data_IF_812150733451
#
_entry.id   IF_812150733451
#
_cell.length_a   1.000
_cell.length_b   1.000
_cell.length_c   1.000
_cell.angle_alpha   90.00
_cell.angle_beta   90.00
_cell.angle_gamma   90.00
#
_symmetry.space_group_name_H-M   'P 1'
#
loop_
_entity.id
_entity.type
_entity.pdbx_description
1 polymer ?
#
# COMPACT_ATOMS: atom_id res chain seq x y z
N UNK A 1 13.39 -32.32 8.46
CA UNK A 1 12.55 -31.30 8.11
C UNK A 1 11.88 -30.44 9.01
N UNK A 2 12.03 -29.71 9.47
CA UNK A 2 10.69 -29.06 10.31
C UNK A 2 9.62 -28.57 9.61
N UNK A 3 8.76 -28.69 9.26
CA UNK A 3 6.72 -28.63 8.74
C UNK A 3 7.07 -27.02 8.95
N UNK A 4 7.33 -26.09 7.67
CA UNK A 4 7.18 -24.57 7.73
C UNK A 4 5.41 -24.42 7.48
N UNK A 5 4.42 -25.33 7.91
CA UNK A 5 3.56 -25.26 7.43
C UNK A 5 2.62 -24.66 8.66
N UNK A 6 2.44 -23.14 7.82
CA UNK A 6 1.13 -22.11 9.08
C UNK A 6 0.25 -21.51 8.31
N UNK A 7 -0.60 -20.95 9.17
CA UNK A 7 -1.65 -20.57 8.56
C UNK A 7 -1.74 -19.39 7.53
N UNK A 8 -3.11 -18.98 6.88
CA UNK A 8 -2.63 -17.85 5.93
C UNK A 8 -2.37 -16.68 6.98
N UNK A 9 -3.25 -16.82 7.98
CA UNK A 9 -3.42 -15.47 9.14
C UNK A 9 -1.88 -15.18 9.61
N UNK A 10 -1.00 -16.08 10.08
CA UNK A 10 0.19 -16.00 10.38
C UNK A 10 1.09 -15.48 9.10
N UNK A 11 0.59 -16.16 7.58
CA UNK A 11 1.30 -15.59 6.73
C UNK A 11 1.56 -14.49 6.63
N UNK A 12 0.22 -13.40 6.24
CA UNK A 12 0.39 -12.45 6.07
C UNK A 12 0.94 -11.84 7.24
N UNK A 13 1.14 -11.99 8.33
CA UNK A 13 2.21 -11.37 9.39
C UNK A 13 3.46 -11.42 8.91
N UNK A 14 3.83 -12.76 8.84
CA UNK A 14 5.57 -12.82 8.37
C UNK A 14 5.52 -11.76 7.14
N UNK A 15 5.06 -12.07 6.38
CA UNK A 15 4.97 -11.28 5.15
C UNK A 15 4.75 -9.75 5.47
N UNK A 16 4.39 -9.58 6.06
CA UNK A 16 4.75 -7.87 6.51
C UNK A 16 6.02 -7.68 7.12
N UNK A 17 6.38 -8.76 8.33
CA UNK A 17 7.55 -8.49 8.97
C UNK A 17 8.61 -8.89 7.72
N UNK A 18 8.69 -9.50 6.86
CA UNK A 18 9.54 -9.48 5.87
C UNK A 18 9.84 -7.99 4.75
N UNK A 19 8.07 -7.34 4.98
CA UNK A 19 8.68 -6.06 4.27
C UNK A 19 8.70 -4.94 5.33
N UNK A 20 9.24 -5.51 6.35
CA UNK A 20 9.92 -4.44 7.62
C UNK A 20 9.07 -3.14 8.11
N UNK A 21 7.57 -3.96 7.82
CA UNK A 21 6.52 -3.47 8.92
C UNK A 21 6.46 -3.65 10.53
N UNK A 22 6.63 -2.28 11.01
CA UNK A 22 6.57 -2.52 12.61
C UNK A 22 5.58 -1.45 13.33
N UNK A 23 4.69 -1.20 12.44
CA UNK A 23 3.23 -0.50 12.65
C UNK A 23 2.29 -0.52 12.25
N UNK A 24 1.17 -1.28 12.70
CA UNK A 24 -0.06 -1.32 11.95
C UNK A 24 -0.81 -0.32 13.07
N UNK A 25 -1.83 -0.04 12.08
CA UNK A 25 -3.08 0.51 12.52
C UNK A 25 -4.38 -0.08 12.17
N UNK A 26 -5.55 -0.32 12.77
CA UNK A 26 -6.48 -1.02 12.67
C UNK A 26 -7.27 -1.26 13.69
N UNK A 27 -8.81 -1.21 12.85
CA UNK A 27 -10.14 -1.95 14.44
C UNK A 27 -10.30 -3.35 14.11
N UNK A 28 -10.48 -4.74 15.00
CA UNK A 28 -10.87 -5.45 14.86
C UNK A 28 -12.44 -6.20 14.13
N UNK A 29 -12.19 -7.25 13.38
CA UNK A 29 -13.66 -7.53 13.34
C UNK A 29 -14.03 -9.02 12.29
N UNK A 30 -15.15 -9.68 12.63
CA UNK A 30 -15.06 -10.81 12.41
C UNK A 30 -14.38 -11.76 10.85
N UNK A 31 -14.30 -11.05 10.23
CA UNK A 31 -13.75 -11.26 9.28
C UNK A 31 -12.42 -11.50 9.24
N UNK A 32 -11.34 -10.28 9.99
CA UNK A 32 -10.26 -10.21 9.98
C UNK A 32 -9.59 -10.85 11.31
N UNK A 33 -10.54 -11.53 11.89
CA UNK A 33 -9.95 -12.09 13.80
C UNK A 33 -8.82 -12.67 13.36
N UNK A 34 -8.66 -13.70 12.52
CA UNK A 34 -7.93 -14.71 12.67
C UNK A 34 -5.78 -13.90 12.36
N UNK A 35 -6.42 -12.94 11.56
CA UNK A 35 -5.28 -12.33 11.34
C UNK A 35 -4.63 -11.51 12.47
N UNK A 36 -5.76 -10.70 13.69
CA UNK A 36 -5.36 -9.59 14.44
C UNK A 36 -4.81 -11.34 15.89
N UNK A 37 -5.68 -12.50 15.77
CA UNK A 37 -5.00 -13.56 17.03
C UNK A 37 -3.44 -13.93 16.24
N UNK A 38 -3.37 -13.67 14.88
CA UNK A 38 -1.38 -14.05 14.64
C UNK A 38 -0.75 -12.48 15.30
N UNK A 39 -1.42 -11.76 15.07
CA UNK A 39 -0.71 -10.31 14.85
C UNK A 39 -0.21 -10.07 16.60
N UNK A 40 -1.15 -10.60 17.40
CA UNK A 40 -1.18 -11.24 18.91
C UNK A 40 0.16 -11.55 19.38
N UNK A 41 0.49 -12.59 18.64
CA UNK A 41 1.71 -13.60 19.06
C UNK A 41 3.06 -12.78 17.99
N UNK A 42 2.69 -12.06 17.35
CA UNK A 42 4.18 -11.07 16.99
C UNK A 42 4.36 -9.90 17.35
N UNK A 43 3.60 -9.37 18.52
CA UNK A 43 3.56 -7.82 19.11
C UNK A 43 5.07 -7.75 19.92
N UNK A 44 5.91 -8.52 19.93
CA UNK A 44 7.48 -8.19 19.64
C UNK A 44 8.15 -7.46 18.57
N UNK A 45 7.46 -7.63 17.14
CA UNK A 45 7.91 -7.32 15.99
C UNK A 45 7.09 -6.27 15.43
N UNK A 46 5.48 -6.26 15.38
CA UNK A 46 5.00 -5.24 14.68
C UNK A 46 4.01 -4.76 16.31
N UNK A 47 4.22 -3.73 16.07
CA UNK A 47 3.21 -2.78 16.86
C UNK A 47 1.63 -2.61 16.32
N UNK A 48 0.67 -2.44 17.00
CA UNK A 48 -0.33 -2.36 16.31
C UNK A 48 -0.92 -1.12 17.70
N UNK A 49 -1.50 -0.37 16.65
CA UNK A 49 -2.28 0.75 17.58
C UNK A 49 -3.56 0.55 16.87
N UNK A 50 -4.60 0.51 17.62
CA UNK A 50 -5.87 0.11 17.72
C UNK A 50 -7.13 1.77 17.71
N UNK A 51 -7.58 2.27 16.70
CA UNK A 51 -8.36 2.87 16.35
C UNK A 51 -9.51 2.80 16.78
N UNK A 52 -10.67 4.17 16.71
CA UNK A 52 -11.85 4.23 17.13
C UNK A 52 -12.74 4.06 15.60
N UNK A 53 -12.23 3.83 14.46
CA UNK A 53 -12.64 4.44 13.17
C UNK A 53 -11.80 3.83 12.26
N UNK A 54 -12.14 3.05 11.32
CA UNK A 54 -11.09 2.69 10.10
C UNK A 54 -10.36 3.95 9.17
N UNK A 55 -11.21 4.92 9.08
CA UNK A 55 -10.82 6.25 8.13
C UNK A 55 -9.97 6.55 9.00
N UNK A 56 -9.91 6.66 10.52
CA UNK A 56 -9.14 7.35 11.59
C UNK A 56 -7.77 6.39 11.39
N UNK A 57 -8.02 5.32 10.97
CA UNK A 57 -6.97 3.88 10.78
C UNK A 57 -5.78 4.99 9.85
N UNK A 58 -6.38 4.90 8.85
CA UNK A 58 -5.69 5.03 7.50
C UNK A 58 -5.26 6.48 7.64
N UNK A 59 -5.78 7.69 7.81
CA UNK A 59 -4.80 9.28 8.32
C UNK A 59 -4.33 8.75 8.75
N UNK A 60 -4.25 8.39 10.07
CA UNK A 60 -2.71 7.90 10.89
C UNK A 60 -1.63 7.38 10.05
N UNK A 61 -2.26 6.19 9.58
CA UNK A 61 -1.03 5.24 8.66
C UNK A 61 -0.22 6.08 7.27
N UNK A 62 -1.26 7.29 6.95
CA UNK A 62 -0.50 8.17 5.46
C UNK A 62 0.57 8.71 6.63
N UNK A 63 0.16 9.62 7.65
CA UNK A 63 0.69 10.53 8.54
C UNK A 63 2.04 9.64 8.99
N UNK A 64 2.28 8.56 9.60
CA UNK A 64 3.20 7.76 9.31
C UNK A 64 4.49 7.97 8.44
N UNK A 65 3.47 7.25 6.83
CA UNK A 65 4.29 7.16 6.13
C UNK A 65 4.87 8.49 5.77
N UNK A 66 4.27 9.70 5.74
CA UNK A 66 4.85 10.50 5.23
C UNK A 66 6.27 10.95 5.93
N UNK A 67 6.50 10.58 7.50
CA UNK A 67 6.97 11.39 8.19
C UNK A 67 8.37 10.10 8.20
N UNK A 68 7.99 9.07 8.69
CA UNK A 68 9.17 7.87 8.20
C UNK A 68 9.65 7.55 7.36
N UNK A 69 8.87 7.68 5.94
CA UNK A 69 9.45 7.20 4.47
C UNK A 69 9.07 5.82 4.43
N UNK A 70 8.31 4.99 5.32
CA UNK A 70 7.80 3.56 5.20
C UNK A 70 7.04 3.73 4.65
N UNK A 71 6.03 2.24 4.52
CA UNK A 71 4.71 2.37 3.68
C UNK A 71 3.90 2.11 5.32
N UNK A 72 2.91 2.62 4.95
CA UNK A 72 1.68 2.58 5.86
C UNK A 72 0.72 1.49 5.76
N UNK A 73 0.16 0.90 6.93
CA UNK A 73 -0.55 -0.09 7.08
C UNK A 73 -1.46 0.02 8.03
N UNK A 74 -2.73 -0.72 7.02
CA UNK A 74 -3.91 -0.26 7.89
C UNK A 74 -4.40 -2.17 7.61
N UNK A 75 -5.34 -2.57 9.09
CA UNK A 75 -6.36 -3.26 8.84
C UNK A 75 -7.58 -3.14 9.30
N UNK A 76 -8.98 -3.73 8.58
CA UNK A 76 -10.36 -3.76 9.00
C UNK A 76 -11.26 -5.06 8.80
N UNK A 77 -12.21 -5.37 9.08
CA UNK A 77 -12.81 -6.44 8.64
C UNK A 77 -13.64 -6.05 7.57
N UNK A 78 -14.38 -6.80 6.71
CA UNK A 78 -15.73 -6.63 5.88
C UNK A 78 -15.97 -5.95 6.08
N UNK A 79 -17.35 -5.65 5.20
CA UNK A 79 -18.26 -4.85 4.20
C UNK A 79 -17.89 -3.34 5.38
N UNK A 80 -18.85 -2.69 6.44
CA UNK A 80 -18.52 -1.07 6.89
C UNK A 80 -17.49 -1.10 7.51
N UNK A 81 -16.51 -2.08 7.77
CA UNK A 81 -14.95 -1.55 7.96
C UNK A 81 -14.22 -1.77 7.07
N UNK A 82 -14.02 -2.35 5.77
CA UNK A 82 -13.62 -2.03 4.62
C UNK A 82 -13.79 -0.43 3.89
N UNK A 83 -15.54 -0.60 3.65
CA UNK A 83 -15.63 0.70 3.00
C UNK A 83 -15.42 2.05 4.36
N UNK A 84 -15.16 1.71 5.37
CA UNK A 84 -14.79 2.91 6.02
C UNK A 84 -13.48 3.24 5.40
N UNK A 85 -12.66 2.76 5.23
CA UNK A 85 -10.81 2.68 4.85
C UNK A 85 -11.23 4.16 3.32
N UNK A 86 -12.33 3.64 2.90
CA UNK A 86 -12.09 4.31 1.09
C UNK A 86 -11.74 5.80 0.78
N UNK A 87 -12.27 6.89 2.07
CA UNK A 87 -11.66 8.20 2.31
C UNK A 87 -10.20 8.18 2.29
N UNK A 88 -9.75 7.59 3.52
CA UNK A 88 -8.66 7.82 3.87
C UNK A 88 -7.67 6.83 2.58
N UNK A 89 -8.01 5.87 2.02
CA UNK A 89 -7.56 5.67 0.47
C UNK A 89 -7.22 6.49 -0.62
N UNK A 90 -8.70 7.15 -0.93
CA UNK A 90 -8.47 8.11 -1.77
C UNK A 90 -7.80 9.23 -1.82
N UNK A 91 -7.58 9.71 -0.30
CA UNK A 91 -6.40 10.80 0.17
C UNK A 91 -5.21 10.50 -0.05
N UNK A 92 -5.06 9.29 0.20
CA UNK A 92 -3.56 8.50 -0.09
C UNK A 92 -3.07 8.77 -1.45
N UNK A 93 -4.19 8.34 -2.36
CA UNK A 93 -3.61 8.31 -3.83
C UNK A 93 -3.92 9.34 -4.18
N UNK A 94 -4.28 10.61 -4.14
CA UNK A 94 -4.18 12.29 -4.14
C UNK A 94 -3.09 12.57 -4.11
N UNK A 95 -2.85 11.88 -3.08
CA UNK A 95 -1.78 12.83 -2.14
C UNK A 95 -0.02 11.88 -2.44
N UNK A 96 -0.18 10.73 -3.17
CA UNK A 96 1.19 9.77 -3.13
C UNK A 96 1.80 9.42 -2.23
N UNK A 97 0.95 8.69 -1.16
CA UNK A 97 1.29 8.07 -0.05
C UNK A 97 1.31 6.62 -0.15
N UNK A 98 2.25 6.35 0.11
CA UNK A 98 2.45 4.83 -0.46
C UNK A 98 1.65 3.86 1.29
N UNK A 99 0.58 3.28 0.81
CA UNK A 99 -0.39 2.52 2.36
C UNK A 99 -0.86 1.45 1.46
N UNK A 100 -0.73 0.46 2.72
CA UNK A 100 -1.09 -1.10 2.21
C UNK A 100 -2.78 -0.79 3.29
N UNK A 101 -3.60 -1.45 2.77
CA UNK A 101 -5.08 -1.62 3.39
C UNK A 101 -5.20 -3.26 3.49
N UNK A 102 -5.24 -3.91 4.58
CA UNK A 102 -5.41 -4.94 4.35
C UNK A 102 -7.19 -5.28 4.87
N UNK A 103 -8.13 -5.83 3.76
CA UNK A 103 -9.47 -6.16 4.50
C UNK A 103 -9.68 -8.01 4.60
N UNK A 104 -10.31 -7.59 5.87
CA UNK A 104 -11.34 -9.17 5.86
C UNK A 104 -11.88 -9.43 4.91
N UNK A 105 -12.74 -10.72 4.47
CA UNK A 105 -13.39 -10.96 3.91
C UNK A 105 -14.19 -12.28 3.96
N UNK A 106 -15.68 -12.50 3.82
CA UNK A 106 -16.76 -13.69 3.92
C UNK A 106 -15.45 -14.92 3.22
N UNK A 107 -16.01 -15.84 3.77
CA UNK A 107 -15.21 -16.84 3.25
C UNK A 107 -15.85 -16.79 1.41
N UNK A 108 -15.05 -17.59 1.08
CA UNK A 108 -14.62 -17.82 -0.40
C UNK A 108 -16.13 -18.02 -1.25
N UNK A 109 -16.86 -18.94 -0.78
CA UNK A 109 -17.80 -19.99 -1.18
C UNK A 109 -19.50 -18.93 -0.90
N UNK A 110 -18.87 -17.97 -0.40
CA UNK A 110 -19.80 -16.75 0.03
C UNK A 110 -20.38 -15.68 -0.76
N UNK A 111 -19.13 -15.25 -1.34
CA UNK A 111 -19.03 -13.92 -2.58
C UNK A 111 -20.02 -13.86 -3.31
N UNK A 112 -20.57 -13.02 -2.96
CA UNK A 112 -21.72 -12.41 -4.61
C UNK A 112 -23.01 -13.16 -3.84
N UNK A 113 -23.11 -13.57 -2.35
CA UNK A 113 -24.45 -14.10 -2.09
C UNK A 113 -25.01 -12.85 -1.08
N UNK A 114 -24.54 -11.61 -0.89
CA UNK A 114 -24.89 -10.88 0.13
C UNK A 114 -24.93 -11.64 1.45
N UNK A 115 -24.10 -12.14 1.77
CA UNK A 115 -23.50 -12.62 3.12
C UNK A 115 -23.59 -11.36 4.19
N UNK A 116 -23.71 -11.63 5.37
CA UNK A 116 -23.19 -11.00 6.64
C UNK A 116 -22.08 -10.15 6.55
N UNK A 117 -22.72 -9.08 6.42
CA UNK A 117 -21.08 -7.37 5.87
C UNK A 117 -20.24 -8.20 4.70
N UNK A 118 -20.70 -8.93 4.07
CA UNK A 118 -20.18 -8.69 2.45
C UNK A 118 -20.42 -7.43 1.89
N UNK A 119 -19.24 -7.14 1.23
CA UNK A 119 -19.11 -5.91 -0.15
C UNK A 119 -18.20 -6.34 -0.69
N UNK A 120 -18.60 -6.01 -1.96
CA UNK A 120 -17.66 -6.08 -3.50
C UNK A 120 -16.45 -4.81 -3.14
N UNK A 121 -15.27 -4.73 -2.10
CA UNK A 121 -14.81 -3.86 -1.81
C UNK A 121 -13.34 -3.62 -3.02
N UNK A 122 -12.96 -4.92 -3.44
CA UNK A 122 -12.54 -4.55 -4.72
C UNK A 122 -13.28 -3.68 -6.05
N UNK A 123 -14.07 -3.94 -6.21
CA UNK A 123 -14.80 -2.85 -7.38
C UNK A 123 -15.00 -1.53 -6.65
N UNK A 124 -15.43 -1.07 -5.43
CA UNK A 124 -14.92 0.19 -4.74
C UNK A 124 -14.21 0.86 -4.23
N UNK A 125 -12.43 0.04 -4.60
CA UNK A 125 -11.45 0.71 -4.20
C UNK A 125 -10.56 1.04 -5.19
N UNK A 126 -11.26 0.56 -6.73
CA UNK A 126 -10.41 0.23 -7.94
C UNK A 126 -10.42 1.72 -8.50
N UNK A 127 -10.90 2.54 -8.25
CA UNK A 127 -10.86 4.02 -8.55
C UNK A 127 -10.12 4.98 -7.97
N UNK A 128 -9.69 4.28 -6.51
CA UNK A 128 -8.89 5.01 -5.23
C UNK A 128 -7.62 4.38 -5.21
N UNK A 129 -7.39 3.33 -5.86
CA UNK A 129 -6.44 2.56 -5.85
C UNK A 129 -5.08 2.33 -7.10
N UNK A 130 -3.66 2.35 -6.75
CA UNK A 130 -3.23 1.77 -7.55
C UNK A 130 -3.03 0.59 -8.22
N UNK A 131 -3.80 -0.27 -7.46
CA UNK A 131 -3.93 -1.93 -7.71
C UNK A 131 -4.54 -2.27 -6.24
N UNK A 132 -5.37 -3.37 -6.88
CA UNK A 132 -6.21 -4.13 -5.48
C UNK A 132 -6.34 -5.27 -5.45
N UNK A 133 -6.62 -6.73 -5.06
CA UNK A 133 -6.64 -7.65 -5.05
C UNK A 133 -6.77 -8.41 -3.82
N UNK A 134 -8.25 -9.71 -4.82
CA UNK A 134 -8.47 -10.75 -3.88
C UNK A 134 -7.97 -11.26 -3.45
N UNK A 135 -7.42 -12.35 -2.12
CA UNK A 135 -7.22 -12.99 -1.75
C UNK A 135 -8.28 -14.47 -1.13
N UNK A 136 -8.02 -15.83 -2.52
CA UNK A 136 -8.78 -16.30 -2.16
C UNK A 136 -8.32 -17.97 -1.49
N UNK A 137 -7.05 -18.17 -1.64
CA UNK A 137 -5.86 -19.24 -1.41
C UNK A 137 -4.81 -18.84 -0.61
N UNK A 138 -4.34 -19.36 0.95
CA UNK A 138 -3.62 -18.97 1.23
C UNK A 138 -2.10 -18.58 0.92
N UNK A 139 -2.29 -20.13 -0.17
CA UNK A 139 -0.80 -20.12 -1.27
C UNK A 139 0.02 -19.15 -1.64
N UNK A 140 -1.39 -17.70 -1.96
CA UNK A 140 -1.32 -16.43 -3.09
C UNK A 140 -0.32 -15.15 -1.91
N UNK A 141 -1.09 -15.05 -1.04
CA UNK A 141 -0.60 -14.14 0.50
C UNK A 141 1.19 -13.75 0.12
N UNK A 142 2.06 -14.59 -0.04
CA UNK A 142 3.32 -14.27 0.16
C UNK A 142 3.72 -13.22 -0.94
N UNK A 143 3.49 -13.79 -2.18
CA UNK A 143 3.47 -13.17 -3.87
C UNK A 143 3.17 -11.74 -3.88
N UNK A 144 1.16 -11.76 -2.86
CA UNK A 144 0.46 -10.71 -3.01
C UNK A 144 0.67 -9.51 -2.69
N UNK A 145 1.15 -9.88 -1.04
CA UNK A 145 2.13 -8.80 -0.16
C UNK A 145 3.08 -8.52 -0.95
N UNK A 146 3.76 -8.96 -1.15
CA UNK A 146 5.39 -8.80 -1.35
C UNK A 146 5.08 -7.94 -3.47
N UNK A 147 3.90 -8.05 -3.45
CA UNK A 147 3.79 -7.32 -5.21
C UNK A 147 2.97 -5.98 -4.89
N UNK A 148 2.53 -6.03 -3.37
CA UNK A 148 1.62 -4.80 -3.00
C UNK A 148 2.62 -3.69 -2.63
N UNK A 149 3.53 -4.32 -2.00
CA UNK A 149 5.04 -3.69 -1.41
C UNK A 149 5.36 -2.80 -2.07
N UNK A 150 5.90 -3.83 -3.48
CA UNK A 150 6.25 -3.08 -4.95
C UNK A 150 5.76 -2.21 -5.61
N UNK A 151 4.37 -2.36 -5.84
CA UNK A 151 3.71 -1.29 -6.64
C UNK A 151 2.84 -0.08 -5.39
N UNK A 152 3.28 -0.02 -3.71
CA UNK A 152 2.63 0.83 -3.48
C UNK A 152 3.98 1.75 -3.81
N UNK A 153 5.10 1.48 -3.82
CA UNK A 153 6.06 2.28 -3.31
C UNK A 153 6.69 2.80 -4.44
N UNK A 154 6.89 1.88 -5.68
CA UNK A 154 7.39 2.10 -6.70
C UNK A 154 6.07 3.32 -7.72
N UNK A 155 7.65 3.92 -9.17
CA UNK A 155 6.98 5.24 -9.70
C UNK A 155 6.06 6.56 -8.78
N UNK A 156 5.08 6.60 -9.08
CA UNK A 156 4.15 7.56 -8.28
C UNK A 156 3.69 6.20 -6.98
N UNK A 157 3.99 6.42 -5.68
CA UNK A 157 3.54 6.18 -4.62
C UNK A 157 2.06 5.96 -4.72
N UNK A 158 1.33 5.18 -3.91
CA UNK A 158 0.10 5.33 -3.55
C UNK A 158 -0.48 3.91 -2.89
N UNK A 159 -2.05 4.13 -2.75
CA UNK A 159 -2.35 2.88 -1.83
C UNK A 159 -2.57 1.72 -2.99
N UNK A 160 -2.29 0.17 -2.27
CA UNK A 160 -2.83 -0.49 -2.69
C UNK A 160 -4.20 -1.03 -1.22
N UNK A 161 -4.91 -1.94 -2.31
CA UNK A 161 -5.85 -2.94 -1.00
C UNK A 161 -5.96 -4.43 -1.25
N UNK A 162 -5.94 -4.60 -0.33
CA UNK A 162 -5.56 -6.71 -0.49
C UNK A 162 -6.95 -6.88 0.10
N UNK A 163 -7.61 -7.63 -0.04
CA UNK A 163 -8.85 -8.39 0.89
C UNK A 163 -8.87 -9.54 0.53
N UNK A 164 -8.77 -10.04 2.21
CA UNK A 164 -8.63 -11.72 2.36
C UNK A 164 -9.77 -12.89 2.64
N UNK A 165 -10.12 -13.21 2.06
CA UNK A 165 -11.03 -14.53 2.63
C UNK A 165 -11.04 -15.41 3.45
N UNK A 166 -12.33 -15.31 4.99
CA UNK A 166 -11.92 -15.98 5.64
C UNK A 166 -11.27 -17.16 5.78
N UNK A 167 -11.88 -18.18 4.85
CA UNK A 167 -11.25 -19.54 4.62
C UNK A 167 -9.80 -19.53 4.37
N UNK A 168 -9.36 -18.23 3.02
CA UNK A 168 -7.53 -18.14 3.06
C UNK A 168 -6.85 -18.22 4.20
N UNK A 169 -7.34 -17.29 5.62
CA UNK A 169 -7.13 -17.05 6.44
C UNK A 169 -6.87 -18.37 7.48
N UNK A 170 -7.49 -18.92 7.43
CA UNK A 170 -7.51 -20.75 7.74
C UNK A 170 -6.28 -21.62 7.31
N UNK A 171 -6.69 -21.89 6.07
CA UNK A 171 -5.95 -22.61 5.14
C UNK A 171 -4.38 -22.65 5.44
N UNK A 172 -4.17 -24.39 5.98
CA UNK A 172 -2.75 -23.87 5.64
C UNK A 172 -1.86 -24.09 4.94
N UNK A 173 -0.71 -23.64 5.04
CA UNK A 173 0.02 -23.48 3.26
C UNK A 173 1.83 -23.60 4.33
N UNK A 174 2.24 -23.97 3.31
CA UNK A 174 4.10 -24.08 3.48
C UNK A 174 4.36 -22.62 2.74
N UNK A 175 4.96 -21.76 4.17
CA UNK A 175 5.20 -20.62 3.75
C UNK A 175 6.51 -20.18 3.17
N UNK A 176 7.00 -19.16 2.41
CA UNK A 176 8.20 -19.09 1.45
C UNK A 176 7.74 -17.53 0.81
N UNK A 177 8.95 -16.96 1.44
CA UNK A 177 8.95 -15.07 0.72
C UNK A 177 9.93 -14.38 -0.36
N UNK A 178 9.42 -13.54 -1.15
CA UNK A 178 10.27 -13.52 -2.23
C UNK A 178 9.81 -12.46 -1.71
N UNK A 179 11.10 -11.39 -2.02
CA UNK A 179 10.30 -9.73 -2.03
C UNK A 179 10.45 -9.56 -3.70
N UNK A 180 9.10 -8.66 -4.60
CA UNK A 180 8.96 -8.67 -5.53
C UNK A 180 9.73 -7.23 -5.65
N UNK A 181 10.55 -7.60 -6.77
CA UNK A 181 11.35 -6.50 -7.47
C UNK A 181 11.18 -6.62 -8.68
N UNK A 182 9.58 -6.62 -9.40
CA UNK A 182 9.38 -6.74 -11.35
C UNK A 182 7.81 -7.10 -11.31
N UNK A 183 7.13 -6.11 -11.82
CA UNK A 183 5.89 -6.70 -12.02
C UNK A 183 5.58 -6.59 -13.53
N UNK A 184 5.72 -7.29 -14.50
CA UNK A 184 5.88 -7.43 -15.95
C UNK A 184 4.92 -6.69 -16.83
N UNK A 185 4.06 -6.13 -15.80
CA UNK A 185 2.59 -5.51 -16.98
C UNK A 185 2.30 -4.27 -16.77
N UNK A 186 3.96 -3.37 -15.48
CA UNK A 186 3.71 -2.59 -14.81
C UNK A 186 5.55 -1.76 -14.89
N UNK A 187 5.56 -0.47 -15.40
CA UNK A 187 6.69 0.09 -15.49
C UNK A 187 6.85 1.26 -14.88
N UNK A 188 7.07 1.39 -13.49
CA UNK A 188 7.13 2.65 -12.74
C UNK A 188 7.70 3.55 -13.22
N UNK A 189 9.04 3.73 -13.87
CA UNK A 189 9.52 4.58 -14.30
C UNK A 189 9.92 4.61 -15.63
N UNK A 190 9.52 5.64 -15.87
CA UNK A 190 9.31 6.10 -17.40
C UNK A 190 10.81 6.10 -18.50
N UNK A 191 10.95 5.81 -19.46
CA UNK A 191 12.34 5.94 -20.39
C UNK A 191 12.73 7.44 -20.33
N UNK A 192 13.76 7.59 -20.26
CA UNK A 192 14.19 8.94 -20.46
C UNK A 192 14.47 9.61 -21.67
N UNK A 193 13.70 10.88 -21.74
CA UNK A 193 13.93 11.20 -22.99
C UNK A 193 14.79 12.59 -22.99
N UNK A 194 16.01 12.41 -23.49
CA UNK A 194 17.13 13.33 -23.93
C UNK A 194 16.18 14.43 -24.53
N UNK A 195 15.74 14.12 -25.73
CA UNK A 195 15.87 15.66 -26.53
C UNK A 195 14.58 16.72 -26.18
N UNK A 196 13.94 15.46 -25.65
CA UNK A 196 12.43 16.44 -24.47
C UNK A 196 12.97 17.42 -23.99
N UNK A 197 13.82 16.92 -22.54
CA UNK A 197 15.14 17.34 -21.52
C UNK A 197 16.00 18.75 -22.28
N UNK A 198 16.41 18.34 -23.71
CA UNK A 198 16.84 19.73 -24.74
C UNK A 198 15.96 20.87 -24.89
N UNK A 199 14.89 20.37 -25.16
CA UNK A 199 13.88 21.43 -25.82
C UNK A 199 13.14 22.01 -24.63
N UNK A 200 13.14 21.54 -23.16
CA UNK A 200 12.60 22.39 -22.24
C UNK A 200 13.84 23.27 -21.46
N UNK A 201 14.92 23.03 -21.88
CA UNK A 201 16.17 23.81 -21.51
C UNK A 201 16.33 24.89 -22.22
N UNK A 202 16.13 25.00 -24.14
CA UNK A 202 15.71 26.14 -24.76
C UNK A 202 14.57 26.93 -24.73
N UNK A 203 13.55 26.32 -24.04
CA UNK A 203 11.99 27.43 -23.63
C UNK A 203 12.92 27.99 -22.37
N UNK A 204 13.37 27.92 -21.84
CA UNK A 204 13.79 27.95 -20.15
C UNK A 204 14.71 28.85 -20.66
N UNK A 205 15.86 28.89 -21.43
CA UNK A 205 16.51 29.84 -21.72
C UNK A 205 16.69 30.42 -22.44
N UNK A 206 15.51 30.91 -23.30
CA UNK A 206 14.43 31.74 -24.22
C UNK A 206 13.65 32.36 -23.27
N UNK A 207 13.03 32.13 -22.12
CA UNK A 207 12.21 32.99 -21.30
C UNK A 207 12.20 34.48 -21.22
N UNK A 208 11.88 35.43 -21.03
CA UNK A 208 12.32 36.85 -20.35
C UNK A 208 11.53 36.67 -18.72
N UNK A 209 10.96 35.78 -18.50
CA UNK A 209 9.79 36.00 -17.13
C UNK A 209 10.00 35.05 -16.53
N UNK A 210 11.07 33.61 -16.85
CA UNK A 210 10.92 32.26 -16.61
C UNK A 210 10.55 32.55 -14.69
N UNK A 211 8.99 31.44 -13.63
CA UNK A 211 9.22 31.29 -12.97
C UNK A 211 8.71 29.69 -12.22
N UNK A 212 9.49 28.70 -11.77
CA UNK A 212 9.58 27.75 -10.85
C UNK A 212 8.05 27.57 -10.17
N UNK A 213 7.49 26.67 -10.61
CA UNK A 213 6.32 25.97 -9.48
C UNK A 213 7.17 24.72 -9.12
N UNK A 214 7.39 24.20 -8.01
CA UNK A 214 7.70 22.93 -7.90
C UNK A 214 6.62 22.44 -6.04
N UNK A 215 6.93 21.13 -6.04
CA UNK A 215 5.86 20.28 -4.99
C UNK A 215 6.60 18.91 -4.97
N UNK A 216 5.67 18.12 -4.19
CA UNK A 216 5.88 16.97 -3.69
C UNK A 216 7.16 15.70 -3.67
N UNK A 217 6.37 16.08 -5.72
CA UNK A 217 7.30 15.51 -6.66
C UNK A 217 8.39 15.58 -6.54
N UNK A 218 9.38 16.78 -6.51
CA UNK A 218 10.81 16.78 -5.76
C UNK A 218 11.36 15.83 -4.47
N UNK A 219 10.45 16.00 -4.27
CA UNK A 219 10.50 15.14 -2.34
C UNK A 219 10.57 13.83 -2.61
N UNK A 220 9.64 12.99 -2.99
CA UNK A 220 9.32 11.44 -3.85
C UNK A 220 10.47 10.97 -4.57
N UNK A 221 10.55 11.93 -5.45
CA UNK A 221 11.72 11.70 -6.71
C UNK A 221 13.44 12.11 -5.33
N UNK A 222 13.74 12.36 -4.59
CA UNK A 222 14.82 12.07 -3.81
C UNK A 222 15.52 13.31 -4.65
N UNK A 223 14.99 14.23 -5.17
CA UNK A 223 15.48 15.30 -6.18
C UNK A 223 16.19 16.94 -5.87
N UNK A 224 15.77 17.00 -4.44
CA UNK A 224 16.17 18.37 -3.49
C UNK A 224 17.11 18.79 -4.07
N UNK A 225 18.08 18.54 -3.78
CA UNK A 225 19.84 18.61 -4.12
C UNK A 225 19.70 19.09 -5.37
N UNK A 226 19.54 18.25 -6.01
CA UNK A 226 19.30 18.36 -8.18
C UNK A 226 18.36 19.85 -8.01
N UNK A 227 17.23 19.69 -7.49
CA UNK A 227 16.57 21.11 -7.72
C UNK A 227 16.87 22.18 -6.99
N UNK A 228 17.69 22.38 -6.16
CA UNK A 228 18.35 23.25 -5.33
C UNK A 228 19.43 23.90 -6.52
N UNK A 229 20.35 23.03 -6.45
CA UNK A 229 21.64 23.38 -7.47
C UNK A 229 21.08 24.17 -8.92
N UNK A 230 20.06 23.69 -9.61
CA UNK A 230 19.19 24.12 -10.59
C UNK A 230 18.49 25.57 -10.59
N UNK A 231 17.60 25.89 -9.34
CA UNK A 231 17.21 27.43 -8.74
C UNK A 231 18.93 28.28 -8.67
N UNK A 232 19.61 27.72 -7.95
CA UNK A 232 20.95 28.54 -7.42
C UNK A 232 21.63 28.96 -8.57
N UNK A 233 21.37 28.20 -9.79
CA UNK A 233 22.38 28.29 -10.81
C UNK A 233 21.79 29.18 -12.05
N UNK A 234 20.16 29.20 -11.80
CA UNK A 234 19.52 29.35 -12.91
C UNK A 234 19.27 31.02 -13.00
N UNK A 235 18.67 31.63 -11.29
CA UNK A 235 18.34 32.22 -10.87
C UNK A 235 17.17 32.95 -10.57
N UNK A 236 16.35 31.99 -11.03
CA UNK A 236 14.68 31.98 -11.43
C UNK A 236 14.09 31.86 -10.04
N UNK A 237 12.97 32.39 -10.11
CA UNK A 237 12.38 32.52 -9.07
C UNK A 237 11.22 31.58 -8.56
#
# INVERSE_FOLDING_TARGET
MKNNEISGAEAVIKSLIEEGVDLIYGYPGGAIMPVYDELFKYQKEINHVLTRHEQGATHAAQGYARVSGKVGVVTATSGPGATNLVTGIADAQIDSTPMICITGQVASHLLGSDAFQETDIIGISTPVTKWNYQITKASEIPDVIAKAFYIAKSGRPGPVLIDITKDAQFEMMNFKYNKCTNVKSYKPIPDLNIDKIRQAAEIINKSNKPMIVWGQGVILGNAEKEFKNFVEKSGIP
#
